data_IF_287643863583
#
_entry.id   IF_287643863583
#
_cell.length_a   1.000
_cell.length_b   1.000
_cell.length_c   1.000
_cell.angle_alpha   90.00
_cell.angle_beta   90.00
_cell.angle_gamma   90.00
#
_symmetry.space_group_name_H-M   'P 1'
#
loop_
_entity.id
_entity.type
_entity.pdbx_description
1 polymer ?
#
# COMPACT_ATOMS: atom_id res chain seq x y z
N UNK A 1 16.21 12.22 31.49
CA UNK A 1 16.10 12.22 29.26
C UNK A 1 15.48 10.82 29.21
N UNK A 2 14.42 10.96 29.15
CA UNK A 2 13.24 10.14 28.59
C UNK A 2 13.73 9.52 27.34
N UNK A 3 14.54 9.04 26.77
CA UNK A 3 14.62 8.07 25.26
C UNK A 3 13.08 7.74 24.76
N UNK A 4 12.24 8.87 24.09
CA UNK A 4 11.11 8.22 23.98
C UNK A 4 11.10 7.49 22.33
N UNK A 5 10.72 6.04 22.20
CA UNK A 5 11.00 5.15 21.09
C UNK A 5 10.58 5.52 19.68
N UNK A 6 9.07 6.31 19.65
CA UNK A 6 8.23 7.04 18.67
C UNK A 6 9.98 8.04 18.14
N UNK A 7 10.77 9.30 18.57
CA UNK A 7 11.75 10.03 18.26
C UNK A 7 12.90 8.96 17.68
N UNK A 8 13.43 7.69 18.75
CA UNK A 8 14.54 6.99 17.82
C UNK A 8 14.36 6.47 16.82
N UNK A 9 12.79 5.99 16.51
CA UNK A 9 12.42 5.07 15.66
C UNK A 9 12.07 5.99 13.89
N UNK A 10 12.18 6.90 14.32
CA UNK A 10 12.05 8.07 13.11
C UNK A 10 12.78 8.34 12.20
N UNK A 11 12.84 8.10 10.98
CA UNK A 11 14.40 7.67 9.90
C UNK A 11 14.40 8.87 9.38
N UNK A 12 13.55 10.30 9.63
CA UNK A 12 13.50 11.55 9.30
C UNK A 12 13.19 12.42 10.33
N UNK A 13 13.79 12.02 11.17
CA UNK A 13 13.75 13.06 12.45
C UNK A 13 12.57 14.61 12.56
N UNK A 14 11.40 13.55 12.24
CA UNK A 14 9.78 14.10 12.01
C UNK A 14 9.70 14.48 13.39
N UNK A 15 10.03 14.01 14.53
CA UNK A 15 9.62 14.29 15.82
C UNK A 15 10.35 14.79 16.94
N UNK A 16 9.96 15.89 17.50
CA UNK A 16 9.87 17.24 18.39
C UNK A 16 9.02 17.08 19.61
N UNK A 17 9.17 18.06 20.72
CA UNK A 17 8.66 17.44 21.78
C UNK A 17 8.21 19.56 22.19
N UNK A 18 7.25 19.96 22.32
CA UNK A 18 6.58 20.72 23.11
C UNK A 18 7.04 21.33 24.41
N UNK A 19 6.98 22.44 24.69
CA UNK A 19 6.85 22.77 26.35
C UNK A 19 6.83 21.85 27.24
N UNK A 20 5.22 21.65 26.79
CA UNK A 20 4.92 20.53 28.02
C UNK A 20 5.39 19.14 28.06
N UNK A 21 6.51 18.97 27.24
CA UNK A 21 6.93 17.40 26.43
C UNK A 21 6.38 16.75 25.58
N UNK A 22 4.90 17.28 25.46
CA UNK A 22 3.75 16.40 24.69
C UNK A 22 5.12 16.26 23.01
N UNK A 23 4.61 14.91 22.32
CA UNK A 23 5.57 14.49 21.52
C UNK A 23 5.04 15.49 20.00
N UNK A 24 5.32 16.17 19.06
CA UNK A 24 5.21 16.87 18.01
C UNK A 24 5.45 16.42 16.99
N UNK A 25 4.64 16.25 15.46
CA UNK A 25 5.02 15.40 14.27
C UNK A 25 4.97 16.28 13.64
N UNK A 26 6.11 17.29 12.98
CA UNK A 26 6.71 17.70 12.10
C UNK A 26 6.13 17.67 10.77
N UNK A 27 4.73 17.74 10.39
CA UNK A 27 4.23 17.43 8.66
C UNK A 27 5.19 17.25 7.48
N UNK A 28 5.90 18.45 7.50
CA UNK A 28 6.57 19.22 6.75
C UNK A 28 8.11 17.74 6.57
N UNK A 29 8.21 16.96 7.14
CA UNK A 29 9.46 16.21 7.23
C UNK A 29 8.98 14.73 7.31
N UNK A 30 7.45 14.58 7.83
CA UNK A 30 6.91 13.35 8.18
C UNK A 30 6.49 12.37 6.90
N UNK A 31 7.15 11.88 6.37
CA UNK A 31 6.77 10.84 5.23
C UNK A 31 5.72 9.75 5.74
N UNK A 32 5.19 9.58 6.71
CA UNK A 32 3.77 8.92 6.81
C UNK A 32 4.10 7.31 7.35
N UNK A 33 5.38 7.26 7.30
CA UNK A 33 5.70 5.69 7.25
C UNK A 33 5.19 4.25 8.34
N UNK A 34 4.60 5.27 9.53
CA UNK A 34 3.95 4.45 10.98
C UNK A 34 4.75 4.11 11.57
N UNK A 35 6.43 4.04 11.20
CA UNK A 35 7.05 3.89 12.26
C UNK A 35 7.14 3.66 13.83
N UNK A 36 6.70 5.50 14.11
CA UNK A 36 6.30 5.72 15.84
C UNK A 36 5.29 5.12 16.08
N UNK A 37 4.02 4.75 15.62
CA UNK A 37 3.21 4.10 16.08
C UNK A 37 3.74 2.58 16.43
N UNK A 38 3.93 1.64 15.33
CA UNK A 38 4.11 0.53 15.44
C UNK A 38 5.44 0.27 17.53
N UNK A 39 6.85 1.65 17.17
CA UNK A 39 7.46 1.93 18.39
C UNK A 39 6.99 2.32 19.83
N UNK A 40 5.53 2.75 19.65
CA UNK A 40 5.12 3.18 20.88
C UNK A 40 4.47 2.44 21.57
N UNK A 41 4.81 1.56 22.75
CA UNK A 41 3.98 1.01 23.67
C UNK A 41 3.21 1.20 24.22
N UNK A 42 3.19 1.87 23.83
CA UNK A 42 1.54 2.94 24.92
C UNK A 42 0.45 3.07 24.25
N UNK A 43 0.82 3.02 22.89
CA UNK A 43 -0.30 3.48 21.69
C UNK A 43 -0.90 5.06 21.84
N UNK A 44 0.19 5.37 22.39
CA UNK A 44 -0.20 7.46 22.63
C UNK A 44 -0.16 7.89 20.93
N UNK A 45 0.82 7.38 19.96
CA UNK A 45 0.39 7.78 18.87
C UNK A 45 -0.48 6.76 17.45
N UNK A 46 -1.22 7.34 16.79
CA UNK A 46 -2.39 6.80 16.28
C UNK A 46 -2.26 7.58 15.12
N UNK A 47 -2.82 6.52 14.26
CA UNK A 47 -3.26 6.71 12.41
C UNK A 47 -4.42 7.59 12.47
N UNK A 48 -5.21 8.31 11.78
CA UNK A 48 -6.65 8.85 11.41
C UNK A 48 -7.09 7.16 11.15
N UNK A 49 -8.19 7.12 11.23
CA UNK A 49 -9.33 5.69 10.83
C UNK A 49 -10.06 6.17 9.97
N UNK A 50 -10.69 5.16 9.03
CA UNK A 50 -11.76 5.18 8.21
C UNK A 50 -12.89 3.96 8.40
N UNK A 51 -12.65 3.49 9.88
CA UNK A 51 -13.91 2.41 10.28
C UNK A 51 -15.09 3.38 9.78
N UNK A 52 -15.22 4.81 10.54
CA UNK A 52 -16.86 5.29 10.48
C UNK A 52 -17.09 5.24 9.37
N UNK A 53 -16.59 5.78 8.17
CA UNK A 53 -17.32 6.23 6.68
C UNK A 53 -17.55 5.04 5.87
N UNK A 54 -16.55 4.06 6.32
CA UNK A 54 -16.85 2.48 5.80
C UNK A 54 -18.48 1.97 6.34
N UNK A 55 -18.31 1.73 7.91
CA UNK A 55 -19.41 1.37 8.33
C UNK A 55 -20.80 1.92 8.00
N UNK A 56 -20.49 3.62 7.53
CA UNK A 56 -21.67 4.18 7.38
C UNK A 56 -22.00 3.75 5.64
N UNK A 57 -20.91 3.44 4.78
CA UNK A 57 -21.54 2.91 3.77
C UNK A 57 -21.86 1.43 3.79
N UNK A 58 -21.65 0.60 4.40
CA UNK A 58 -22.16 -0.62 4.66
C UNK A 58 -23.57 -0.42 4.55
N UNK A 59 -23.69 0.73 6.14
CA UNK A 59 -25.05 0.69 6.54
C UNK A 59 -26.11 1.10 5.84
N UNK A 60 -25.55 2.54 4.84
CA UNK A 60 -26.22 2.80 3.44
C UNK A 60 -26.32 1.62 1.90
N UNK A 61 -25.83 0.34 2.25
CA UNK A 61 -25.95 -0.37 1.66
C UNK A 61 -25.56 0.08 -0.35
N UNK A 62 -24.42 0.81 0.11
CA UNK A 62 -23.33 2.02 -0.92
C UNK A 62 -22.86 0.44 -1.65
N UNK A 63 -22.25 1.08 -3.07
CA UNK A 63 -21.66 0.11 -3.84
C UNK A 63 -20.09 0.64 -3.80
N UNK A 64 -19.88 -1.10 -2.28
CA UNK A 64 -18.44 -0.73 -1.70
C UNK A 64 -17.86 -1.67 -1.46
N UNK A 65 -16.36 -1.79 -2.49
CA UNK A 65 -15.92 -2.88 -2.54
C UNK A 65 -14.70 -2.98 -2.00
N UNK A 66 -14.24 -4.40 -1.71
CA UNK A 66 -13.49 -4.23 -0.60
C UNK A 66 -11.44 -4.93 -1.52
N UNK A 67 -10.59 -4.58 -1.29
CA UNK A 67 -9.15 -4.53 -1.92
C UNK A 67 -8.61 -5.32 -1.60
N UNK A 68 -8.00 -6.41 -0.98
CA UNK A 68 -6.59 -6.48 -0.43
C UNK A 68 -5.36 -6.46 -0.84
N UNK A 69 -4.56 -6.14 -0.16
CA UNK A 69 -3.35 -5.64 -0.47
C UNK A 69 -2.65 -7.27 -0.72
N UNK A 70 -1.25 -7.54 -1.28
CA UNK A 70 -0.49 -8.42 -1.88
C UNK A 70 0.26 -9.67 -0.25
N UNK A 71 0.56 -8.81 0.43
CA UNK A 71 0.42 -9.11 1.68
C UNK A 71 -0.07 -9.55 2.65
N UNK A 72 -1.63 -9.73 2.20
CA UNK A 72 -2.84 -10.87 2.88
C UNK A 72 -2.71 -12.19 2.78
N UNK A 73 -2.01 -12.63 1.84
CA UNK A 73 -1.88 -14.13 1.86
C UNK A 73 -0.21 -14.66 2.40
N UNK A 74 -1.44 -15.78 3.19
CA UNK A 74 -0.43 -16.17 4.26
C UNK A 74 -0.42 -15.28 6.06
N UNK A 75 -1.19 -13.84 6.10
CA UNK A 75 -1.25 -13.37 7.31
C UNK A 75 -1.85 -14.19 8.33
N UNK A 76 -2.74 -14.82 8.26
CA UNK A 76 -4.01 -15.07 8.59
C UNK A 76 -4.22 -16.77 9.07
N UNK A 77 -3.46 -17.57 8.40
CA UNK A 77 -3.02 -19.22 8.27
C UNK A 77 -3.22 -19.48 6.83
N UNK A 78 -1.95 -20.63 7.44
CA UNK A 78 -2.09 -21.38 5.65
C UNK A 78 -3.38 -22.00 4.59
N UNK A 79 -4.66 -21.81 5.55
CA UNK A 79 -5.70 -22.10 4.85
C UNK A 79 -6.81 -21.23 4.57
N UNK A 80 -6.37 -19.73 4.96
CA UNK A 80 -7.02 -18.93 4.33
C UNK A 80 -6.70 -17.99 3.52
N UNK A 81 -7.04 -18.46 2.18
CA UNK A 81 -7.06 -17.95 0.88
C UNK A 81 -7.61 -16.14 1.01
N UNK A 82 -7.50 -15.76 -0.55
CA UNK A 82 -8.16 -14.39 -1.11
C UNK A 82 -9.66 -14.99 -1.14
N UNK A 83 -10.16 -16.19 -1.34
CA UNK A 83 -11.38 -16.51 -1.86
C UNK A 83 -12.17 -16.84 -0.22
N UNK A 84 -11.41 -17.02 0.79
CA UNK A 84 -11.63 -17.03 2.10
C UNK A 84 -12.11 -15.09 2.68
N UNK A 85 -11.58 -14.35 1.85
CA UNK A 85 -11.56 -13.06 2.58
C UNK A 85 -12.66 -12.69 1.96
N UNK A 86 -12.84 -12.90 0.19
CA UNK A 86 -13.90 -12.84 -0.48
C UNK A 86 -15.49 -13.05 0.47
N UNK A 87 -15.52 -13.92 0.52
CA UNK A 87 -16.73 -14.61 1.39
C UNK A 87 -17.02 -14.19 2.68
N UNK A 88 -15.65 -13.38 3.52
CA UNK A 88 -15.56 -12.47 4.98
C UNK A 88 -16.48 -11.10 4.47
N UNK A 89 -15.57 -10.56 3.28
CA UNK A 89 -16.63 -9.50 3.13
C UNK A 89 -17.73 -9.33 2.50
N UNK A 90 -18.22 -10.29 1.41
CA UNK A 90 -19.53 -10.26 1.06
C UNK A 90 -20.54 -10.87 2.46
N UNK A 91 -20.57 -11.36 3.24
CA UNK A 91 -20.73 -11.72 4.67
C UNK A 91 -21.05 -10.10 5.33
N UNK A 92 -19.73 -9.10 5.66
CA UNK A 92 -19.91 -7.72 5.63
C UNK A 92 -20.87 -7.07 5.20
N UNK A 93 -21.46 -7.45 3.69
CA UNK A 93 -22.14 -6.32 2.81
C UNK A 93 -21.47 -5.33 1.80
N UNK A 94 -19.92 -6.12 1.56
CA UNK A 94 -19.53 -5.47 0.59
C UNK A 94 -20.17 -5.95 -0.74
N UNK A 95 -20.00 -5.48 -1.60
CA UNK A 95 -20.19 -5.47 -3.13
C UNK A 95 -19.23 -7.04 -3.64
N UNK A 96 -18.19 -6.73 -3.80
CA UNK A 96 -17.09 -7.08 -4.32
C UNK A 96 -16.04 -7.35 -3.44
N UNK A 97 -14.85 -8.54 -3.83
CA UNK A 97 -13.61 -8.47 -3.08
C UNK A 97 -12.67 -8.62 -4.74
N UNK A 98 -11.53 -8.13 -4.45
CA UNK A 98 -10.39 -8.02 -5.33
C UNK A 98 -9.21 -7.99 -4.47
N UNK A 99 -8.13 -9.02 -5.38
CA UNK A 99 -6.79 -9.15 -4.84
C UNK A 99 -6.01 -8.06 -5.52
N UNK A 100 -5.52 -7.37 -5.01
CA UNK A 100 -4.65 -6.13 -5.27
C UNK A 100 -3.10 -6.44 -5.74
N UNK A 101 -2.91 -8.25 -5.95
CA UNK A 101 -1.72 -8.83 -6.35
C UNK A 101 -2.00 -8.56 -7.87
N UNK A 102 -3.28 -8.62 -8.71
CA UNK A 102 -3.39 -8.04 -9.91
C UNK A 102 -3.17 -7.03 -10.17
N UNK A 103 -3.28 -5.68 -9.60
CA UNK A 103 -3.10 -4.46 -9.71
C UNK A 103 -1.24 -4.28 -9.57
N UNK A 104 -0.63 -5.50 -8.94
CA UNK A 104 0.56 -5.12 -9.24
C UNK A 104 1.15 -5.86 -10.98
N UNK A 105 0.41 -6.60 -10.68
CA UNK A 105 0.77 -7.12 -12.47
C UNK A 105 0.52 -6.19 -13.71
N UNK A 106 -0.78 -5.26 -13.22
CA UNK A 106 -0.67 -4.17 -14.32
C UNK A 106 0.33 -3.25 -13.95
N UNK A 107 0.42 -3.02 -12.83
CA UNK A 107 1.69 -1.56 -12.37
C UNK A 107 3.15 -2.32 -12.62
N UNK A 108 3.67 -3.58 -13.03
CA UNK A 108 4.99 -4.22 -13.45
C UNK A 108 4.74 -3.50 -14.96
N UNK A 109 4.00 -4.06 -15.66
CA UNK A 109 3.79 -3.58 -16.84
C UNK A 109 3.80 -2.17 -17.39
N UNK A 110 2.90 -1.35 -16.75
CA UNK A 110 3.52 -0.12 -17.34
C UNK A 110 4.81 0.65 -16.79
N UNK A 111 5.15 0.13 -15.69
CA UNK A 111 6.61 0.52 -15.17
C UNK A 111 7.40 -0.24 -15.98
N UNK A 112 7.50 -1.27 -16.63
CA UNK A 112 8.52 -1.65 -17.66
C UNK A 112 8.41 -1.41 -18.74
N UNK A 113 7.24 -0.58 -19.33
CA UNK A 113 7.50 0.40 -20.66
C UNK A 113 8.06 1.67 -20.20
N UNK A 114 7.87 2.21 -19.24
CA UNK A 114 8.76 3.62 -18.54
C UNK A 114 10.51 3.32 -17.94
N UNK A 115 10.60 2.09 -18.14
CA UNK A 115 12.00 1.69 -17.36
C UNK A 115 12.63 1.28 -18.52
N UNK A 116 12.12 0.72 -19.72
CA UNK A 116 12.77 0.31 -20.78
C UNK A 116 13.13 1.76 -21.88
N UNK A 117 12.15 2.79 -21.81
CA UNK A 117 12.28 4.30 -22.33
C UNK A 117 13.34 4.77 -21.32
N UNK A 118 13.55 4.92 -20.32
CA UNK A 118 14.95 5.63 -19.61
C UNK A 118 15.82 4.97 -19.68
N UNK A 119 15.55 3.39 -19.85
CA UNK A 119 17.32 2.96 -19.61
C UNK A 119 17.68 3.55 -20.93
N UNK A 120 16.91 3.46 -22.33
CA UNK A 120 17.55 3.72 -23.42
C UNK A 120 18.28 5.17 -23.44
N UNK A 121 17.94 6.03 -22.78
CA UNK A 121 18.15 7.83 -22.48
C UNK A 121 19.41 7.88 -21.09
N UNK A 122 19.44 6.93 -21.04
CA UNK A 122 20.39 6.42 -19.63
C UNK A 122 19.99 7.37 -18.10
N UNK A 123 18.69 7.52 -18.28
CA UNK A 123 18.24 7.92 -17.03
C UNK A 123 18.31 6.27 -16.18
N UNK A 124 18.16 6.92 -14.34
CA UNK A 124 17.78 6.13 -13.51
C UNK A 124 16.25 6.34 -13.18
N UNK A 125 15.36 5.30 -12.93
CA UNK A 125 14.06 5.32 -12.54
C UNK A 125 13.83 4.44 -11.35
N UNK A 126 12.64 5.13 -10.60
CA UNK A 126 12.46 4.33 -8.93
C UNK A 126 11.13 4.25 -9.21
N UNK A 127 10.72 3.07 -8.60
CA UNK A 127 8.77 2.68 -8.59
C UNK A 127 8.16 3.86 -7.10
N UNK A 128 6.74 3.82 -8.28
CA UNK A 128 6.32 4.81 -7.28
C UNK A 128 5.36 4.01 -6.35
N UNK A 129 5.05 2.56 -6.35
CA UNK A 129 4.23 1.90 -5.63
C UNK A 129 4.29 2.19 -3.93
N UNK A 130 5.37 2.54 -2.99
CA UNK A 130 5.62 2.78 -1.65
C UNK A 130 5.52 4.27 -1.45
N UNK A 131 4.39 4.58 -0.99
CA UNK A 131 3.87 6.38 -0.34
C UNK A 131 4.94 6.72 0.14
N UNK A 132 5.49 5.69 1.66
CA UNK A 132 6.49 6.51 2.49
C UNK A 132 7.68 6.47 1.63
N UNK A 133 8.40 5.89 0.65
CA UNK A 133 9.38 6.36 -0.33
C UNK A 133 8.97 7.12 -1.00
N UNK A 134 8.06 7.66 -2.12
CA UNK A 134 7.55 8.73 -2.49
C UNK A 134 8.04 10.12 -1.49
N UNK A 135 6.89 9.43 -0.73
CA UNK A 135 7.13 11.17 -0.13
C UNK A 135 9.01 11.15 0.92
N UNK A 136 9.23 10.24 1.18
CA UNK A 136 11.06 10.61 1.72
C UNK A 136 11.18 11.17 0.10
N UNK A 137 11.39 10.97 -0.87
CA UNK A 137 11.80 11.66 -2.35
C UNK A 137 11.63 12.70 -2.53
N UNK A 138 10.01 13.12 -2.13
CA UNK A 138 9.71 14.53 -2.16
C UNK A 138 9.85 16.04 -1.68
N UNK A 139 9.97 15.23 0.29
CA UNK A 139 10.43 16.11 1.13
C UNK A 139 11.63 16.19 1.50
N UNK A 140 12.45 14.92 1.28
CA UNK A 140 14.54 15.14 1.61
C UNK A 140 15.05 15.24 0.38
N UNK A 141 14.94 14.63 -0.53
CA UNK A 141 15.69 14.46 -1.75
C UNK A 141 14.85 14.96 -3.19
N UNK A 142 14.37 16.20 -3.41
CA UNK A 142 13.37 16.78 -3.94
C UNK A 142 14.38 16.96 -5.59
N UNK A 143 15.32 16.98 -5.80
CA UNK A 143 16.06 16.90 -6.70
C UNK A 143 16.23 15.30 -7.69
N UNK A 144 15.30 14.17 -7.06
CA UNK A 144 15.39 12.94 -7.78
C UNK A 144 13.57 12.77 -7.84
N UNK A 145 12.99 13.40 -7.48
CA UNK A 145 11.39 13.65 -7.52
C UNK A 145 11.20 13.01 -9.02
N UNK A 146 12.10 13.77 -10.00
CA UNK A 146 11.76 13.14 -11.77
C UNK A 146 12.34 11.67 -11.97
N UNK A 147 13.16 11.07 -10.97
CA UNK A 147 13.13 9.42 -11.01
C UNK A 147 12.14 8.56 -10.90
N UNK A 148 11.13 9.25 -10.11
CA UNK A 148 9.98 8.55 -9.50
C UNK A 148 9.16 7.90 -11.07
N UNK A 149 9.02 7.06 -10.68
CA UNK A 149 7.34 6.43 -11.74
C UNK A 149 6.75 6.80 -11.59
N UNK A 150 6.07 7.28 -12.96
CA UNK A 150 4.72 7.99 -12.83
C UNK A 150 3.46 6.78 -12.87
N UNK A 151 3.90 5.67 -13.07
CA UNK A 151 2.92 4.90 -12.51
C UNK A 151 2.35 4.76 -11.75
N UNK A 152 0.95 4.81 -11.36
CA UNK A 152 -0.06 4.39 -10.11
C UNK A 152 0.24 3.05 -9.07
N UNK A 153 0.10 2.93 -7.93
CA UNK A 153 0.04 2.16 -7.10
C UNK A 153 -0.89 0.73 -7.58
N UNK A 154 -0.25 -0.38 -7.40
CA UNK A 154 -1.44 -1.24 -7.45
C UNK A 154 -2.54 -1.36 -6.88
N UNK A 155 -2.96 -0.64 -5.41
CA UNK A 155 -4.07 -0.12 -4.74
C UNK A 155 -4.97 0.69 -5.97
N UNK A 156 -4.09 1.51 -6.39
CA UNK A 156 -4.84 2.99 -7.49
C UNK A 156 -5.10 2.13 -8.74
N UNK A 157 -4.37 1.20 -8.69
CA UNK A 157 -4.74 0.47 -10.35
C UNK A 157 -6.29 -0.63 -10.56
N UNK A 158 -6.66 -0.89 -9.07
CA UNK A 158 -7.43 -1.89 -8.74
C UNK A 158 -8.60 -1.15 -8.59
N UNK A 159 -8.18 0.26 -7.80
CA UNK A 159 -9.27 0.96 -7.57
C UNK A 159 -9.99 1.90 -8.87
N UNK A 160 -9.12 2.04 -9.77
CA UNK A 160 -9.50 2.51 -11.28
C UNK A 160 -10.27 1.65 -12.00
N UNK A 161 -9.66 0.18 -11.89
CA UNK A 161 -10.61 -0.69 -12.90
C UNK A 161 -12.16 -1.35 -12.49
N UNK A 162 -12.28 -1.10 -10.69
CA UNK A 162 -13.45 -1.15 -10.30
C UNK A 162 -14.15 0.00 -10.49
N UNK A 163 -13.85 1.40 -10.80
CA UNK A 163 -14.40 2.06 -11.22
C UNK A 163 -15.03 2.67 -12.56
N UNK A 164 -13.96 2.16 -13.44
CA UNK A 164 -14.64 1.88 -14.65
C UNK A 164 -15.60 1.13 -15.49
N UNK A 165 -15.96 0.21 -13.91
CA UNK A 165 -17.34 -1.03 -14.37
C UNK A 165 -18.39 -0.44 -13.36
N UNK A 166 -18.31 0.48 -12.25
CA UNK A 166 -18.93 0.93 -11.60
C UNK A 166 -18.95 2.40 -10.86
N UNK A 167 -19.18 3.42 -11.53
CA UNK A 167 -18.89 4.45 -11.63
C UNK A 167 -18.92 5.03 -9.83
N UNK A 168 -20.22 4.95 -9.68
CA UNK A 168 -20.63 4.70 -8.23
C UNK A 168 -19.69 3.97 -6.90
N UNK A 169 -18.99 2.91 -7.59
CA UNK A 169 -18.02 2.67 -6.51
C UNK A 169 -17.17 3.37 -5.61
N UNK A 170 -17.49 2.76 -4.59
CA UNK A 170 -16.61 2.88 -3.03
C UNK A 170 -15.40 1.98 -3.30
N UNK A 171 -14.06 2.28 -3.01
CA UNK A 171 -13.51 1.12 -2.69
C UNK A 171 -12.38 1.91 -1.06
N UNK A 172 -12.52 0.31 -1.01
CA UNK A 172 -11.54 0.42 1.04
C UNK A 172 -10.18 -1.03 0.39
N UNK A 173 -9.03 -0.19 0.35
CA UNK A 173 -8.33 -0.97 0.99
C UNK A 173 -7.97 -1.43 1.88
N UNK A 174 -7.39 -2.83 2.27
CA UNK A 174 -7.16 -3.23 3.26
C UNK A 174 -5.75 -3.86 3.19
N UNK A 175 -5.18 -3.73 4.49
CA UNK A 175 -3.48 -3.90 3.98
C UNK A 175 -2.27 -3.66 5.57
N UNK A 176 -1.43 -3.89 5.30
CA UNK A 176 -0.43 -3.53 6.59
C UNK A 176 -0.18 -1.91 7.07
N UNK A 177 -0.45 -1.43 5.54
CA UNK A 177 0.72 -0.22 5.58
C UNK A 177 0.03 1.49 5.88
N UNK A 178 0.34 1.93 6.63
CA UNK A 178 -0.27 3.29 6.93
C UNK A 178 -0.03 4.13 6.46
N UNK A 179 1.22 4.25 5.46
CA UNK A 179 1.33 5.22 4.28
C UNK A 179 0.46 5.12 3.64
N UNK A 180 -0.47 3.96 3.01
CA UNK A 180 -1.44 3.91 2.09
C UNK A 180 -2.54 4.79 2.59
N UNK A 181 -2.91 5.07 3.96
CA UNK A 181 -3.48 6.28 4.36
C UNK A 181 -3.63 7.28 4.04
N UNK A 182 -2.27 7.86 3.67
CA UNK A 182 -1.74 9.18 2.86
C UNK A 182 -1.76 9.04 1.55
N UNK A 183 -1.81 8.09 1.16
CA UNK A 183 -2.11 8.22 -0.77
C UNK A 183 -3.65 8.60 -1.00
N UNK A 184 -4.65 7.85 -0.53
CA UNK A 184 -6.06 8.20 -0.52
C UNK A 184 -6.38 9.53 -0.49
N UNK A 185 -5.88 9.99 0.00
CA UNK A 185 -6.06 11.67 0.53
C UNK A 185 -5.41 12.36 -0.23
N UNK A 186 -4.48 12.22 -1.19
CA UNK A 186 -3.67 12.64 -2.23
C UNK A 186 -4.68 13.30 -3.46
N UNK A 187 -4.69 14.64 -3.81
CA UNK A 187 -5.76 14.69 -4.82
C UNK A 187 -5.14 14.79 -6.20
N UNK A 188 -3.82 14.74 -6.03
CA UNK A 188 -2.92 14.42 -7.43
C UNK A 188 -3.29 13.29 -8.11
N UNK A 189 -3.71 12.38 -7.36
CA UNK A 189 -4.30 10.66 -7.76
C UNK A 189 -5.55 10.28 -8.03
N UNK A 190 -5.89 10.59 -8.95
CA UNK A 190 -7.68 10.45 -9.27
C UNK A 190 -7.69 8.73 -9.65
N UNK A 191 -9.10 8.73 -9.44
CA UNK A 191 -9.60 7.62 -9.04
C UNK A 191 -8.70 6.68 -8.13
N UNK A 192 -7.92 7.14 -7.61
CA UNK A 192 -7.72 6.58 -5.81
C UNK A 192 -8.69 5.24 -5.05
N UNK A 193 -8.31 4.47 -4.06
CA UNK A 193 -9.12 3.99 -3.50
C UNK A 193 -9.46 5.58 -2.43
N UNK A 194 -11.05 5.07 -1.66
CA UNK A 194 -11.87 6.18 -1.39
C UNK A 194 -11.22 5.66 0.18
N UNK A 195 -11.27 4.96 0.85
CA UNK A 195 -10.27 4.61 1.95
C UNK A 195 -9.53 3.53 2.24
N UNK A 196 -9.01 3.05 3.32
CA UNK A 196 -7.68 2.11 4.07
C UNK A 196 -7.72 1.65 5.02
N UNK A 197 -8.42 0.01 5.30
CA UNK A 197 -8.46 0.05 6.58
C UNK A 197 -6.77 -1.36 6.75
N UNK A 198 -6.33 -1.14 8.13
CA UNK A 198 -5.22 -1.95 8.51
C UNK A 198 -6.05 -3.39 8.57
N UNK A 199 -5.06 -4.55 9.11
CA UNK A 199 -5.94 -5.26 9.42
C UNK A 199 -6.56 -5.32 11.28
N UNK A 200 -5.86 -4.73 11.88
CA UNK A 200 -6.65 -4.56 13.06
C UNK A 200 -7.94 -3.70 12.75
N UNK A 201 -8.02 -2.97 12.17
CA UNK A 201 -9.31 -2.19 11.60
C UNK A 201 -9.77 -2.88 11.05
N UNK A 202 -10.31 -4.43 10.29
CA UNK A 202 -10.75 -4.42 9.31
C UNK A 202 -11.27 -5.82 10.26
N UNK A 203 -10.32 -6.17 11.23
CA UNK A 203 -10.51 -7.31 12.35
C UNK A 203 -11.64 -6.70 13.20
N UNK A 204 -11.34 -5.74 13.81
CA UNK A 204 -12.42 -5.03 14.31
C UNK A 204 -13.75 -4.73 14.39
N UNK A 205 -14.02 -4.86 13.13
CA UNK A 205 -15.45 -4.87 12.19
C UNK A 205 -15.81 -5.80 12.03
N UNK A 206 -15.24 -6.78 11.80
CA UNK A 206 -15.81 -8.64 11.53
C UNK A 206 -16.12 -9.06 12.82
N UNK A 207 -14.99 -8.89 13.79
CA UNK A 207 -15.35 -9.18 15.40
C UNK A 207 -16.73 -8.71 16.05
N UNK A 208 -17.11 -7.37 15.61
CA UNK A 208 -18.49 -6.48 15.63
C UNK A 208 -19.62 -7.02 14.77
N UNK A 209 -19.43 -7.85 13.84
CA UNK A 209 -20.27 -8.27 13.02
C UNK A 209 -20.36 -10.11 13.35
N UNK A 210 -19.79 -10.66 14.19
CA UNK A 210 -18.93 -12.13 14.32
C UNK A 210 -19.06 -12.74 13.07
N UNK A 211 -18.31 -12.06 11.90
CA UNK A 211 -17.83 -12.59 10.76
C UNK A 211 -16.59 -13.14 10.99
N UNK A 212 -16.17 -14.01 11.01
CA UNK A 212 -14.40 -14.76 10.75
C UNK A 212 -14.37 -15.48 9.25
N UNK A 213 -13.05 -15.58 9.73
CA UNK A 213 -12.18 -15.92 8.15
C UNK A 213 -11.94 -17.59 8.10
N UNK A 214 -13.09 -18.48 7.50
CA UNK A 214 -13.17 -19.65 7.09
C UNK A 214 -12.32 -19.96 6.11
N UNK A 215 -11.22 -21.25 6.55
CA UNK A 215 -10.70 -21.81 5.69
C UNK A 215 -11.68 -22.03 4.02
N UNK A 216 -10.19 -21.80 2.97
CA UNK A 216 -11.21 -21.65 1.31
C UNK A 216 -9.95 -22.19 0.57
N UNK A 217 -10.22 -24.07 1.02
CA UNK A 217 -9.18 -24.49 -0.11
C UNK A 217 -8.94 -23.90 -1.83
N UNK A 218 -10.58 -23.33 -2.36
CA UNK A 218 -10.84 -22.90 -3.56
C UNK A 218 -10.18 -21.75 -3.61
N UNK A 219 -9.03 -21.23 -4.09
CA UNK A 219 -8.71 -20.10 -4.46
C UNK A 219 -8.65 -19.90 -6.02
N UNK A 220 -9.14 -18.84 -6.17
CA UNK A 220 -9.74 -18.23 -7.61
C UNK A 220 -9.03 -17.27 -8.01
N UNK A 221 -7.58 -17.47 -7.97
CA UNK A 221 -6.52 -16.44 -8.27
C UNK A 221 -6.35 -16.00 -9.20
N UNK A 222 -6.51 -14.90 -9.73
CA UNK A 222 -6.61 -13.85 -10.66
C UNK A 222 -5.23 -13.31 -11.11
N UNK A 223 -4.02 -13.20 -10.06
CA UNK A 223 -2.97 -11.99 -9.86
C UNK A 223 -1.89 -13.42 -10.40
N UNK A 224 -0.62 -12.96 -10.96
CA UNK A 224 0.36 -13.75 -11.06
C UNK A 224 1.07 -14.16 -9.86
N UNK A 225 2.34 -15.08 -9.80
CA UNK A 225 3.28 -14.78 -8.70
C UNK A 225 4.03 -13.91 -8.49
N UNK A 226 3.98 -13.24 -9.70
CA UNK A 226 4.76 -11.59 -9.14
C UNK A 226 4.49 -10.88 -8.94
N UNK A 227 2.61 -10.95 -9.36
CA UNK A 227 2.03 -9.70 -8.58
C UNK A 227 1.10 -10.05 -6.93
N UNK A 228 1.16 -11.42 -7.07
CA UNK A 228 1.54 -12.02 -5.70
C UNK A 228 2.69 -11.43 -4.97
N UNK A 229 3.94 -11.68 -5.01
CA UNK A 229 5.24 -11.27 -4.08
C UNK A 229 5.77 -9.99 -4.45
N UNK A 230 4.41 -8.85 -4.68
CA UNK A 230 4.55 -7.49 -5.45
C UNK A 230 5.17 -7.03 -3.93
N UNK A 231 4.47 -7.44 -2.81
CA UNK A 231 4.91 -6.45 -1.34
C UNK A 231 6.63 -7.18 -0.51
N UNK A 232 7.21 -8.17 -1.38
CA UNK A 232 8.33 -8.91 -1.20
C UNK A 232 9.19 -7.62 -1.61
N UNK A 233 10.67 -8.12 -0.90
CA UNK A 233 11.51 -7.10 -1.04
C UNK A 233 12.22 -7.95 -2.36
N UNK A 234 12.09 -6.65 -3.37
CA UNK A 234 12.68 -7.23 -4.16
C UNK A 234 11.38 -7.88 -5.61
N UNK A 235 10.40 -7.87 -4.80
CA UNK A 235 9.24 -8.18 -5.57
C UNK A 235 8.81 -7.08 -6.65
N UNK A 236 8.85 -6.13 -6.23
CA UNK A 236 8.54 -5.21 -7.73
C UNK A 236 9.05 -4.98 -9.01
N UNK A 237 10.59 -5.31 -8.43
CA UNK A 237 11.79 -5.28 -9.51
C UNK A 237 12.09 -6.63 -9.90
N UNK A 238 11.16 -7.94 -9.31
CA UNK A 238 11.36 -9.31 -10.18
C UNK A 238 9.97 -8.83 -11.35
N UNK A 239 8.77 -8.10 -10.62
CA UNK A 239 7.56 -8.06 -11.52
C UNK A 239 7.88 -7.61 -12.71
N UNK A 240 9.06 -6.26 -12.92
CA UNK A 240 9.01 -5.52 -13.92
C UNK A 240 9.81 -6.23 -14.81
N UNK A 241 10.71 -6.56 -14.70
CA UNK A 241 11.83 -7.79 -15.68
C UNK A 241 11.14 -8.44 -15.81
N UNK A 242 10.06 -9.39 -15.16
CA UNK A 242 9.57 -10.57 -15.96
C UNK A 242 8.84 -9.51 -17.14
N UNK A 243 7.80 -8.92 -16.84
CA UNK A 243 7.17 -8.07 -17.72
C UNK A 243 7.83 -7.56 -19.02
N UNK A 244 9.32 -6.70 -18.67
CA UNK A 244 10.13 -7.07 -19.83
C UNK A 244 10.65 -7.98 -21.05
N UNK A 245 10.46 -8.77 -19.97
CA UNK A 245 10.63 -9.99 -20.73
C UNK A 245 9.80 -10.71 -21.56
N UNK A 246 8.42 -11.03 -20.92
CA UNK A 246 7.89 -11.38 -21.76
C UNK A 246 7.13 -10.01 -23.04
N UNK A 247 7.18 -8.86 -23.25
CA UNK A 247 7.51 -7.38 -23.96
C UNK A 247 8.16 -7.69 -25.01
N UNK A 248 9.44 -8.25 -24.92
CA UNK A 248 10.76 -8.37 -25.51
C UNK A 248 12.15 -7.50 -25.57
N UNK A 249 11.70 -6.31 -24.46
CA UNK A 249 12.16 -5.41 -23.73
C UNK A 249 13.45 -5.79 -22.97
N UNK A 250 14.17 -6.68 -23.26
CA UNK A 250 15.05 -7.02 -22.21
C UNK A 250 15.60 -5.66 -21.97
N UNK A 251 16.57 -5.36 -20.92
CA UNK A 251 17.27 -4.23 -20.48
C UNK A 251 18.48 -5.09 -19.34
N UNK A 252 19.66 -5.05 -19.90
CA UNK A 252 20.53 -5.09 -18.62
C UNK A 252 20.90 -4.29 -18.04
N UNK A 253 20.22 -3.93 -16.55
CA UNK A 253 19.97 -3.05 -15.69
C UNK A 253 20.75 -3.40 -14.29
N UNK A 254 21.63 -2.10 -14.09
CA UNK A 254 22.22 -2.94 -12.52
C UNK A 254 21.06 -2.64 -11.65
N UNK A 255 20.49 -4.02 -10.97
CA UNK A 255 19.58 -3.36 -10.14
C UNK A 255 20.01 -3.69 -8.55
N UNK A 256 19.70 -2.60 -7.74
CA UNK A 256 20.53 -2.19 -6.54
C UNK A 256 19.10 -2.16 -5.07
N UNK A 257 19.26 -3.09 -4.46
CA UNK A 257 18.63 -3.59 -3.54
C UNK A 257 18.34 -2.54 -2.15
N UNK A 258 17.73 -1.95 -1.67
CA UNK A 258 17.20 -0.96 -0.28
C UNK A 258 15.92 -1.79 0.48
N UNK A 259 16.70 -2.15 1.52
CA UNK A 259 15.50 -2.47 2.44
C UNK A 259 15.44 -1.62 3.34
N UNK A 260 13.96 -0.85 3.67
CA UNK A 260 13.89 0.06 4.78
C UNK A 260 14.68 1.63 4.49
N UNK A 261 14.25 2.21 5.59
CA UNK A 261 14.53 3.77 5.31
C UNK A 261 16.19 4.20 5.12
N UNK A 262 17.09 3.09 6.09
CA UNK A 262 18.24 3.46 6.02
C UNK A 262 19.32 3.23 4.23
N UNK A 263 18.94 2.02 4.26
CA UNK A 263 19.23 1.38 2.95
C UNK A 263 18.93 2.34 1.77
N UNK A 264 18.05 3.05 1.32
CA UNK A 264 16.96 3.45 0.55
C UNK A 264 18.01 5.47 0.48
N UNK A 265 18.63 5.68 1.88
CA UNK A 265 19.19 6.59 1.66
C UNK A 265 20.26 6.74 1.52
N UNK A 266 20.89 5.33 1.23
CA UNK A 266 22.73 5.14 0.87
C UNK A 266 22.65 4.75 -0.60
N UNK A 267 21.14 4.37 -1.09
CA UNK A 267 21.15 3.98 -2.66
C UNK A 267 21.15 5.00 -3.69
#
# INVERSE_FOLDING_TARGET
>A
HLKRPCKFSCPVDAITYDEHGISVIDKNKCIRCGKCIHSCPFGAIASKTFIVPVINALREGKHIYAMAAPATEGQFGADITMESWRKAMKELGFVDFYDVGLGGDMTAAYEAEEWAEAYKEGQKKVTSCCPAFVNMVRLHYPQLADNISTTVSPMCAISRMIKAQDPEAITVFIGPCLAKKSEVVDQQIEGNADYVLTYSEIRAIMKAKDVELEACPNDNQTASTFGKRFANSGGVTAAVLESLKESDNCIDAKVCRANGSQECKKA
#
